data_IF_095851918120
#
_entry.id   IF_095851918120
#
_cell.length_a   1.000
_cell.length_b   1.000
_cell.length_c   1.000
_cell.angle_alpha   90.00
_cell.angle_beta   90.00
_cell.angle_gamma   90.00
#
_symmetry.space_group_name_H-M   'P 1'
#
loop_
_entity.id
_entity.type
_entity.pdbx_description
1 polymer ?
#
# COMPACT_ATOMS: atom_id res chain seq x y z
N UNK A 1 -37.29 17.30 -33.94
CA UNK A 1 -36.12 18.32 -32.50
C UNK A 1 -36.00 17.42 -31.83
N UNK A 2 -35.01 16.93 -31.87
CA UNK A 2 -34.37 15.52 -30.22
C UNK A 2 -32.74 15.41 -30.61
N UNK A 3 -32.02 17.01 -30.29
CA UNK A 3 -30.84 16.88 -30.30
C UNK A 3 -29.40 16.52 -29.49
N UNK A 4 -30.96 17.20 -27.83
CA UNK A 4 -30.63 17.07 -26.66
C UNK A 4 -29.93 16.06 -26.05
N UNK A 5 -31.14 15.19 -26.26
CA UNK A 5 -31.15 13.29 -26.11
C UNK A 5 -29.37 12.87 -26.32
N UNK A 6 -28.75 12.89 -27.46
CA UNK A 6 -27.96 12.47 -27.87
C UNK A 6 -26.92 13.07 -27.53
N UNK A 7 -26.43 14.31 -27.24
CA UNK A 7 -25.44 15.24 -26.34
C UNK A 7 -25.38 14.57 -24.77
N UNK A 8 -26.29 14.44 -24.12
CA UNK A 8 -26.66 14.47 -22.69
C UNK A 8 -26.00 12.94 -22.42
N UNK A 9 -26.40 11.77 -23.85
CA UNK A 9 -25.69 10.29 -23.40
C UNK A 9 -24.51 10.34 -23.87
N UNK A 10 -23.74 11.21 -24.63
CA UNK A 10 -22.41 10.85 -24.80
C UNK A 10 -21.62 11.65 -23.93
N UNK A 11 -21.72 12.27 -23.33
CA UNK A 11 -21.76 13.27 -22.06
C UNK A 11 -21.35 12.41 -20.88
N UNK A 12 -22.36 11.75 -20.73
CA UNK A 12 -22.52 10.81 -19.50
C UNK A 12 -21.57 9.16 -19.48
N UNK A 13 -21.25 8.99 -20.75
CA UNK A 13 -20.90 7.64 -21.19
C UNK A 13 -19.35 8.36 -21.24
N UNK A 14 -19.28 8.96 -21.70
CA UNK A 14 -17.48 9.61 -21.67
C UNK A 14 -16.94 9.74 -20.13
N UNK A 15 -18.19 10.38 -18.98
CA UNK A 15 -17.75 10.23 -17.96
C UNK A 15 -17.67 9.28 -17.02
N UNK A 16 -18.53 8.30 -17.73
CA UNK A 16 -18.46 7.15 -16.53
C UNK A 16 -17.25 6.19 -16.86
N UNK A 17 -17.17 6.43 -19.09
CA UNK A 17 -15.63 5.53 -18.99
C UNK A 17 -14.41 6.36 -18.57
N UNK A 18 -14.02 7.58 -18.46
CA UNK A 18 -13.38 7.93 -17.48
C UNK A 18 -13.36 8.16 -16.27
N UNK A 19 -13.90 8.17 -15.54
CA UNK A 19 -14.03 7.64 -14.02
C UNK A 19 -13.77 5.89 -13.53
N UNK A 20 -13.88 4.88 -14.57
CA UNK A 20 -13.73 3.45 -14.51
C UNK A 20 -11.89 3.55 -15.01
N UNK A 21 -11.39 4.21 -15.97
CA UNK A 21 -10.47 4.35 -16.03
C UNK A 21 -9.36 5.10 -15.00
N UNK A 22 -10.32 5.67 -14.48
CA UNK A 22 -9.09 6.72 -13.44
C UNK A 22 -9.23 5.58 -12.04
N UNK A 23 -10.00 4.75 -11.94
CA UNK A 23 -10.22 3.99 -10.86
C UNK A 23 -9.22 2.67 -10.59
N UNK A 24 -9.34 2.01 -11.90
CA UNK A 24 -8.28 1.09 -12.84
C UNK A 24 -6.43 1.89 -12.63
N UNK A 25 -6.32 3.05 -12.67
CA UNK A 25 -5.48 3.47 -12.44
C UNK A 25 -5.10 3.69 -10.84
N UNK A 26 -5.88 4.08 -10.11
CA UNK A 26 -5.54 4.20 -8.40
C UNK A 26 -5.62 3.06 -8.16
N UNK A 27 -6.22 2.09 -8.17
CA UNK A 27 -6.12 0.84 -7.69
C UNK A 27 -4.91 0.19 -8.09
N UNK A 28 -4.32 0.28 -9.31
CA UNK A 28 -2.79 -0.27 -10.31
C UNK A 28 -1.60 0.47 -8.95
N UNK A 29 -2.14 1.72 -8.90
CA UNK A 29 -1.19 2.70 -8.20
C UNK A 29 -1.21 2.35 -6.15
N UNK A 30 -2.60 1.80 -5.95
CA UNK A 30 -2.31 1.36 -4.50
C UNK A 30 -1.92 -0.06 -4.26
N UNK A 31 -1.97 -0.95 -5.40
CA UNK A 31 -1.22 -2.17 -5.77
C UNK A 31 0.27 -2.11 -5.61
N UNK A 32 0.68 -1.37 -6.57
CA UNK A 32 2.57 -0.59 -6.87
C UNK A 32 3.36 -0.69 -5.48
N UNK A 33 2.31 0.30 -4.69
CA UNK A 33 2.64 0.77 -3.78
C UNK A 33 3.18 -0.31 -2.16
N UNK A 34 2.07 -1.10 -2.48
CA UNK A 34 1.58 -2.59 -1.15
C UNK A 34 3.21 -3.33 -1.77
N UNK A 35 3.28 -3.44 -3.19
CA UNK A 35 4.40 -4.40 -3.78
C UNK A 35 5.97 -3.62 -3.37
N UNK A 36 6.01 -2.18 -3.28
CA UNK A 36 7.33 -1.26 -3.30
C UNK A 36 7.38 -1.68 -1.82
N UNK A 37 6.85 -1.46 -0.99
CA UNK A 37 6.42 -1.64 0.79
C UNK A 37 7.16 -3.27 0.95
N UNK A 38 6.80 -4.18 0.18
CA UNK A 38 7.07 -5.45 0.24
C UNK A 38 8.40 -5.63 0.42
N UNK A 39 8.98 -4.54 -0.85
CA UNK A 39 10.17 -5.06 -1.38
C UNK A 39 11.02 -4.05 -0.44
N UNK A 40 10.95 -2.96 -0.23
CA UNK A 40 11.82 -2.26 0.94
C UNK A 40 11.95 -2.37 2.18
N UNK A 41 10.84 -3.34 3.09
CA UNK A 41 11.16 -3.61 4.23
C UNK A 41 11.86 -5.09 4.14
N UNK A 42 11.52 -6.18 2.52
CA UNK A 42 12.66 -6.65 3.03
C UNK A 42 13.72 -7.11 2.51
N UNK A 43 14.31 -5.53 1.80
CA UNK A 43 15.43 -5.27 1.43
C UNK A 43 16.04 -4.62 2.72
N UNK A 44 15.51 -3.68 3.25
CA UNK A 44 15.78 -3.05 4.26
C UNK A 44 16.57 -4.23 5.74
N UNK A 45 15.56 -4.92 5.55
CA UNK A 45 15.63 -5.94 6.83
C UNK A 45 16.69 -6.88 6.42
N UNK A 46 17.12 -7.52 4.74
CA UNK A 46 17.97 -8.47 4.60
C UNK A 46 19.34 -7.57 4.57
N UNK A 47 19.56 -6.28 4.26
CA UNK A 47 20.90 -5.19 4.71
C UNK A 47 21.29 -5.46 5.91
N UNK A 48 20.43 -5.11 7.03
CA UNK A 48 20.55 -5.33 8.45
C UNK A 48 21.07 -6.30 8.66
N UNK A 49 20.90 -8.03 8.52
CA UNK A 49 21.04 -9.29 8.07
C UNK A 49 22.56 -9.22 8.08
N UNK A 50 22.83 -8.83 6.85
CA UNK A 50 23.80 -8.73 6.37
C UNK A 50 25.24 -8.33 7.33
N UNK A 51 25.19 -6.90 7.53
CA UNK A 51 25.52 -5.65 8.29
C UNK A 51 25.72 -6.67 9.62
N UNK A 52 24.94 -7.21 9.97
CA UNK A 52 25.14 -7.61 11.61
C UNK A 52 25.57 -9.51 11.38
N UNK A 53 26.29 -10.02 10.07
CA UNK A 53 26.75 -11.24 9.72
C UNK A 53 25.82 -11.83 10.86
N UNK A 54 24.48 -11.95 10.43
CA UNK A 54 23.49 -12.81 11.44
C UNK A 54 22.54 -13.31 9.89
N UNK A 55 23.24 -13.56 9.07
CA UNK A 55 22.18 -14.33 7.77
C UNK A 55 22.21 -15.79 7.82
N UNK A 56 21.18 -15.87 8.61
CA UNK A 56 20.90 -17.67 8.28
C UNK A 56 19.90 -17.82 8.14
N UNK A 57 19.70 -19.49 7.53
CA UNK A 57 18.06 -19.53 7.30
C UNK A 57 16.85 -19.14 8.17
N UNK A 58 17.25 -19.26 9.53
CA UNK A 58 15.91 -18.90 10.41
C UNK A 58 15.68 -17.79 10.56
N UNK A 59 16.77 -16.49 10.70
CA UNK A 59 16.67 -15.45 10.63
C UNK A 59 15.72 -14.49 9.13
N UNK A 60 16.49 -15.54 8.15
CA UNK A 60 15.39 -14.99 6.25
C UNK A 60 14.28 -15.60 6.42
N UNK A 61 13.71 -16.88 6.74
CA UNK A 61 12.24 -17.04 7.62
C UNK A 61 11.50 -16.00 8.11
N UNK A 62 12.58 -15.79 8.96
CA UNK A 62 11.57 -14.67 9.99
C UNK A 62 11.05 -13.50 9.36
N UNK A 63 12.02 -12.86 8.82
CA UNK A 63 12.32 -11.37 7.91
C UNK A 63 11.47 -11.48 6.79
N UNK A 64 10.78 -12.81 6.12
CA UNK A 64 10.24 -12.72 5.08
C UNK A 64 8.35 -12.72 5.47
N UNK A 65 8.29 -12.70 6.56
CA UNK A 65 6.29 -12.40 7.36
C UNK A 65 6.38 -11.41 6.85
N UNK A 66 6.99 -10.18 7.11
CA UNK A 66 5.90 -9.03 7.05
C UNK A 66 5.70 -8.66 5.81
N UNK A 67 7.18 -8.72 4.31
CA UNK A 67 6.57 -8.31 3.03
C UNK A 67 5.74 -9.31 2.49
N UNK A 68 5.33 -10.86 3.03
CA UNK A 68 5.02 -11.66 2.29
C UNK A 68 3.27 -11.14 2.74
N UNK A 69 3.33 -10.52 3.80
CA UNK A 69 1.42 -9.64 4.26
C UNK A 69 1.27 -8.73 3.41
N UNK A 70 2.27 -7.95 3.12
CA UNK A 70 2.23 -6.70 2.70
C UNK A 70 2.02 -7.14 1.02
N UNK A 71 2.61 -8.22 0.72
CA UNK A 71 2.05 -8.90 -0.86
C UNK A 71 1.35 -9.05 -0.91
N UNK A 72 0.55 -9.98 0.07
CA UNK A 72 -1.02 -10.05 -0.28
C UNK A 72 -1.81 -9.53 0.35
N UNK A 73 -1.41 -8.34 0.87
CA UNK A 73 -2.52 -7.14 0.91
C UNK A 73 -2.55 -6.59 -0.75
N UNK A 74 -1.28 -6.41 -1.32
CA UNK A 74 -1.21 -6.10 -2.75
C UNK A 74 -2.41 -7.06 -3.95
N UNK A 75 -2.64 -8.57 -3.27
CA UNK A 75 -3.79 -9.11 -3.88
C UNK A 75 -5.06 -8.79 -3.09
N UNK A 76 -5.21 -8.02 -2.30
CA UNK A 76 -6.63 -7.33 -2.09
C UNK A 76 -7.11 -6.30 -2.42
N UNK A 77 -5.86 -4.97 -2.71
CA UNK A 77 -6.11 -4.02 -3.50
C UNK A 77 -6.78 -3.87 -4.42
N UNK A 78 -6.97 -4.83 -5.60
CA UNK A 78 -8.07 -4.81 -6.66
C UNK A 78 -10.10 -4.75 -6.47
N UNK A 79 -9.56 -6.00 -4.98
CA UNK A 79 -11.13 -5.73 -3.87
C UNK A 79 -11.36 -4.65 -3.55
N UNK A 80 -10.78 -4.53 -2.56
CA UNK A 80 -10.72 -3.41 -1.44
C UNK A 80 -9.47 -2.90 -1.09
N UNK A 81 -9.16 -1.52 -1.82
CA UNK A 81 -8.05 -0.87 -1.91
C UNK A 81 -7.78 -0.29 -0.49
N UNK A 82 -8.85 0.17 0.33
CA UNK A 82 -8.80 1.01 1.62
C UNK A 82 -8.59 0.30 2.76
N UNK A 83 -9.16 -1.20 2.51
CA UNK A 83 -9.27 -2.10 3.68
C UNK A 83 -7.76 -2.50 3.32
N UNK A 84 -7.25 -2.65 2.29
CA UNK A 84 -5.82 -3.68 2.28
C UNK A 84 -4.65 -2.34 2.52
N UNK A 85 -4.89 -1.18 2.38
CA UNK A 85 -4.21 0.20 2.85
C UNK A 85 -4.17 0.51 4.45
N UNK A 86 -5.07 0.23 5.49
CA UNK A 86 -5.00 0.30 6.45
C UNK A 86 -4.68 -1.31 7.10
N UNK A 87 -4.52 -2.04 6.51
CA UNK A 87 -4.01 -3.08 7.22
C UNK A 87 -2.74 -3.18 6.71
N UNK A 88 -1.98 -2.88 5.99
CA UNK A 88 -0.66 -2.54 5.82
C UNK A 88 -0.18 -1.76 6.65
N UNK A 89 -0.84 -0.48 6.71
CA UNK A 89 -0.49 0.79 7.79
C UNK A 89 -0.67 -0.20 9.30
N UNK A 90 -1.73 -0.67 10.03
CA UNK A 90 -1.75 -1.70 11.27
C UNK A 90 -1.04 -2.05 11.28
N UNK A 91 -0.13 -2.69 10.66
CA UNK A 91 1.16 -4.10 10.63
C UNK A 91 2.12 -3.32 10.53
N UNK A 92 2.26 -2.04 10.02
CA UNK A 92 3.72 -1.89 9.75
C UNK A 92 4.16 -0.93 11.66
N UNK A 93 2.62 -0.46 11.89
CA UNK A 93 3.08 0.50 13.15
C UNK A 93 2.69 -0.64 14.56
N UNK A 94 1.96 -1.34 13.95
CA UNK A 94 2.27 -2.71 15.54
C UNK A 94 3.43 -3.42 15.64
N UNK A 95 4.09 -3.33 14.54
CA UNK A 95 5.35 -3.83 14.30
C UNK A 95 6.56 -2.80 14.86
N UNK A 96 6.42 -1.95 14.42
CA UNK A 96 7.30 -1.04 14.81
C UNK A 96 7.02 -0.73 16.43
N UNK A 97 5.68 -0.19 17.24
CA UNK A 97 6.13 -0.27 18.50
C UNK A 97 6.09 -1.55 19.20
N UNK A 98 6.23 -2.43 18.91
CA UNK A 98 6.31 -4.07 19.34
C UNK A 98 8.23 -3.57 19.42
N UNK A 99 8.55 -3.48 18.49
CA UNK A 99 9.93 -3.09 18.48
C UNK A 99 10.72 -2.37 19.46
N UNK A 100 10.01 -1.38 19.25
CA UNK A 100 10.16 0.07 20.30
C UNK A 100 10.11 -0.77 21.97
N UNK A 101 9.37 -0.99 22.03
CA UNK A 101 8.86 -1.95 23.71
C UNK A 101 10.34 -2.83 23.77
N UNK A 102 10.46 -3.55 22.70
CA UNK A 102 11.79 -4.60 22.92
C UNK A 102 13.00 -4.24 23.28
N UNK A 103 13.35 -2.93 22.84
CA UNK A 103 14.56 -2.63 22.28
C UNK A 103 15.02 -1.55 23.77
N UNK A 104 13.85 -1.26 24.72
CA UNK A 104 13.62 0.15 25.32
C UNK A 104 14.25 1.58 24.44
N UNK A 105 13.41 1.52 23.78
CA UNK A 105 13.55 2.72 22.90
C UNK A 105 14.87 2.82 21.75
N UNK A 106 15.81 2.26 21.72
CA UNK A 106 16.87 2.35 20.74
C UNK A 106 16.53 1.83 19.66
N UNK A 107 15.74 1.12 19.29
CA UNK A 107 14.74 0.58 18.13
C UNK A 107 14.15 2.13 17.26
N UNK A 108 13.75 3.11 18.32
CA UNK A 108 12.86 4.83 17.40
C UNK A 108 13.98 5.13 16.64
N UNK A 109 15.25 5.30 16.94
CA UNK A 109 16.19 6.55 16.38
C UNK A 109 17.03 5.24 15.25
N UNK A 110 16.90 3.64 15.81
CA UNK A 110 17.69 3.37 14.47
C UNK A 110 16.94 3.03 13.15
N UNK A 111 17.42 3.23 12.15
CA UNK A 111 16.37 3.06 10.70
C UNK A 111 15.90 4.32 10.66
N UNK A 112 15.87 5.58 10.89
CA UNK A 112 14.82 6.32 10.48
C UNK A 112 14.91 6.71 9.21
N UNK A 113 15.44 6.99 8.61
CA UNK A 113 15.60 6.97 7.32
C UNK A 113 14.36 6.18 6.33
N UNK A 114 14.45 4.36 6.54
CA UNK A 114 14.06 4.02 6.32
C UNK A 114 12.66 4.06 6.27
N UNK A 115 12.09 4.36 7.97
CA UNK A 115 10.87 4.20 7.96
C UNK A 115 10.53 5.60 7.60
N UNK A 116 11.35 6.91 7.69
CA UNK A 116 10.58 8.31 6.60
C UNK A 116 10.34 7.71 5.62
N UNK A 117 11.22 6.56 4.57
CA UNK A 117 10.33 6.33 3.04
C UNK A 117 9.33 5.46 3.51
N UNK A 118 9.28 4.57 4.54
CA UNK A 118 7.88 3.93 4.54
C UNK A 118 6.87 4.90 4.87
N UNK A 119 6.90 5.72 5.54
CA UNK A 119 5.72 6.59 6.18
C UNK A 119 4.97 7.09 4.72
N UNK A 120 6.00 7.94 3.98
CA UNK A 120 5.91 8.79 2.56
C UNK A 120 5.25 7.67 1.90
N UNK A 121 5.66 6.46 1.72
CA UNK A 121 4.73 5.34 0.82
C UNK A 121 3.47 5.20 1.58
N UNK A 122 3.55 5.00 2.56
CA UNK A 122 1.81 5.00 3.27
C UNK A 122 1.00 5.96 3.26
N UNK A 123 1.61 7.29 3.12
CA UNK A 123 1.03 8.65 3.15
C UNK A 123 0.06 8.35 1.52
N UNK A 124 1.21 8.59 0.71
CA UNK A 124 0.99 8.54 -0.80
C UNK A 124 -0.31 7.10 -1.09
N UNK A 125 -0.08 5.82 -0.46
CA UNK A 125 -0.89 5.22 -0.70
C UNK A 125 -1.85 4.92 -0.37
N UNK A 126 -2.36 5.63 0.98
CA UNK A 126 -3.79 5.88 1.61
C UNK A 126 -4.63 6.73 0.77
N UNK A 127 -3.61 8.00 0.23
CA UNK A 127 -4.53 8.93 -0.89
C UNK A 127 -4.83 8.14 -2.15
N UNK A 128 -4.24 7.35 -2.91
CA UNK A 128 -4.98 6.60 -3.94
C UNK A 128 -5.50 5.44 -3.68
N UNK A 129 -5.54 4.68 -2.69
CA UNK A 129 -6.46 4.10 -2.11
C UNK A 129 -7.91 4.42 -1.21
N UNK A 130 -7.38 5.70 -0.70
CA UNK A 130 -9.56 7.14 -0.62
C UNK A 130 -10.35 7.30 -1.86
N UNK A 131 -9.20 7.69 -2.93
CA UNK A 131 -9.75 8.39 -4.40
C UNK A 131 -10.44 6.77 -4.63
N UNK A 132 -9.63 6.02 -5.00
CA UNK A 132 -10.20 4.41 -5.63
C UNK A 132 -11.48 3.94 -4.48
N UNK A 133 -11.15 4.29 -3.38
CA UNK A 133 -12.84 3.41 -2.68
C UNK A 133 -14.23 4.69 -2.90
N UNK A 134 -13.51 6.00 -3.41
CA UNK A 134 -14.58 7.58 -3.42
C UNK A 134 -14.99 6.68 -4.98
N UNK A 135 -14.54 6.98 -6.22
CA UNK A 135 -14.85 6.45 -7.00
C UNK A 135 -15.41 4.89 -7.41
N UNK A 136 -15.28 4.35 -6.55
CA UNK A 136 -16.00 2.70 -6.66
C UNK A 136 -17.34 2.76 -5.68
N UNK A 137 -17.43 3.96 -4.96
CA UNK A 137 -18.72 4.34 -4.52
C UNK A 137 -19.97 4.72 -5.35
N UNK A 138 -19.16 6.03 -6.05
CA UNK A 138 -19.33 7.17 -7.09
C UNK A 138 -20.22 6.10 -8.06
N UNK A 139 -19.64 4.99 -8.55
CA UNK A 139 -20.28 3.93 -9.93
C UNK A 139 -20.82 2.76 -9.06
N UNK A 140 -21.29 2.90 -7.70
CA UNK A 140 -22.12 1.64 -6.67
C UNK A 140 -21.78 0.22 -7.05
N UNK A 141 -19.50 0.02 -7.33
CA UNK A 141 -19.40 -1.04 -7.54
C UNK A 141 -18.95 -1.87 -5.86
#
# INVERSE_FOLDING_TARGET
MDNTSNTESNIFDNHFETQKEILAIEIRKTKNILITLSVIVFGSDLLALVVANAVVLTTLLIILIVPLLLFEFSLLAPKEPMTAMIAAIIIMVGIWTYMIVITNGTAAISGWLVKAVIIYFLIAGYGHAKEANRIKRELNL
#
